data_IF_241129521085
#
_entry.id   IF_241129521085
#
_cell.length_a   1.000
_cell.length_b   1.000
_cell.length_c   1.000
_cell.angle_alpha   90.00
_cell.angle_beta   90.00
_cell.angle_gamma   90.00
#
_symmetry.space_group_name_H-M   'P 1'
#
loop_
_entity.id
_entity.type
_entity.pdbx_description
1 polymer ?
#
# COMPACT_ATOMS: atom_id res chain seq x y z
N UNK A 1 -15.29 -41.72 70.00
CA UNK A 1 -15.60 -42.24 67.80
C UNK A 1 -16.03 -41.19 67.16
N UNK A 2 -15.87 -40.24 66.53
CA UNK A 2 -15.81 -39.10 65.76
C UNK A 2 -14.96 -39.29 64.71
N UNK A 3 -15.06 -39.46 63.12
CA UNK A 3 -14.72 -39.94 62.24
C UNK A 3 -14.62 -38.01 61.26
N UNK A 4 -13.29 -38.32 61.20
CA UNK A 4 -12.61 -36.92 60.26
C UNK A 4 -12.99 -36.72 58.77
N UNK A 5 -13.83 -35.56 58.58
CA UNK A 5 -14.05 -35.54 57.03
C UNK A 5 -13.26 -34.62 56.77
N UNK A 6 -12.19 -35.30 55.24
CA UNK A 6 -11.76 -34.31 54.49
C UNK A 6 -12.20 -33.58 53.65
N UNK A 7 -12.28 -32.72 53.85
CA UNK A 7 -12.62 -31.48 52.51
C UNK A 7 -12.03 -31.26 51.42
N UNK A 8 -11.80 -32.27 50.16
CA UNK A 8 -10.90 -31.79 49.37
C UNK A 8 -10.94 -31.14 47.96
N UNK A 9 -10.42 -30.24 48.20
CA UNK A 9 -10.63 -29.02 47.81
C UNK A 9 -10.14 -28.77 46.24
N UNK A 10 -11.20 -28.76 45.31
CA UNK A 10 -10.99 -29.00 43.87
C UNK A 10 -10.20 -27.49 43.65
N UNK A 11 -8.79 -27.66 43.36
CA UNK A 11 -8.04 -26.58 42.74
C UNK A 11 -8.21 -26.26 41.39
N UNK A 12 -9.16 -25.27 41.20
CA UNK A 12 -9.37 -24.70 39.62
C UNK A 12 -8.35 -24.16 39.16
N UNK A 13 -7.53 -24.73 38.23
CA UNK A 13 -6.47 -24.07 37.20
C UNK A 13 -7.13 -22.74 36.75
N UNK A 14 -5.92 -21.81 36.67
CA UNK A 14 -6.25 -20.42 36.43
C UNK A 14 -6.49 -19.89 34.80
N UNK A 15 -7.33 -20.50 34.37
CA UNK A 15 -7.61 -20.44 32.97
C UNK A 15 -8.15 -18.90 32.61
N UNK A 16 -7.84 -17.70 32.30
CA UNK A 16 -8.10 -16.47 32.48
C UNK A 16 -7.40 -15.66 31.77
N UNK A 17 -6.06 -15.02 31.99
CA UNK A 17 -5.17 -14.40 31.92
C UNK A 17 -5.41 -13.85 30.40
N UNK A 18 -5.08 -15.29 29.46
CA UNK A 18 -5.21 -15.00 28.03
C UNK A 18 -5.98 -15.06 27.36
N UNK A 19 -7.15 -15.55 27.82
CA UNK A 19 -8.87 -14.93 27.25
C UNK A 19 -9.43 -14.12 27.13
N UNK A 20 -8.50 -13.17 28.19
CA UNK A 20 -9.12 -11.71 28.79
C UNK A 20 -8.21 -10.73 27.64
N UNK A 21 -7.44 -10.82 27.22
CA UNK A 21 -6.54 -9.77 26.58
C UNK A 21 -7.02 -10.45 24.89
N UNK A 22 -7.56 -10.91 24.39
CA UNK A 22 -8.37 -11.10 23.07
C UNK A 22 -9.71 -10.46 23.18
N UNK A 23 -10.14 -9.85 24.45
CA UNK A 23 -11.33 -9.15 24.16
C UNK A 23 -11.12 -8.03 24.66
N UNK A 24 -9.97 -7.63 24.74
CA UNK A 24 -10.04 -6.01 25.11
C UNK A 24 -10.38 -4.87 23.60
N UNK A 25 -11.62 -4.28 23.82
CA UNK A 25 -11.89 -3.18 22.51
C UNK A 25 -10.46 -2.42 22.62
N UNK A 26 -9.99 -1.86 21.47
CA UNK A 26 -8.91 -1.61 21.37
C UNK A 26 -8.62 -0.57 21.87
N UNK A 27 -7.99 -0.18 22.64
CA UNK A 27 -7.83 1.19 23.55
C UNK A 27 -8.20 2.36 22.17
N UNK A 28 -8.69 3.68 22.74
CA UNK A 28 -8.65 4.72 21.32
C UNK A 28 -7.23 5.28 21.77
N UNK A 29 -6.86 5.43 20.67
CA UNK A 29 -5.28 6.04 20.75
C UNK A 29 -5.47 7.51 21.38
N UNK A 30 -5.00 8.20 22.73
CA UNK A 30 -5.05 9.25 23.01
C UNK A 30 -3.60 9.95 22.81
N UNK A 31 -2.78 9.87 21.39
CA UNK A 31 -1.43 10.65 21.22
C UNK A 31 -0.99 10.37 19.93
N UNK A 32 -0.94 10.97 18.70
CA UNK A 32 -0.63 11.02 17.35
C UNK A 32 0.58 9.67 17.36
N UNK A 33 1.47 9.47 17.95
CA UNK A 33 2.10 7.81 17.88
C UNK A 33 1.22 7.28 18.17
N UNK A 34 0.46 6.91 19.08
CA UNK A 34 -0.52 5.95 19.21
C UNK A 34 -1.29 5.46 17.83
N UNK A 35 -1.71 6.35 17.28
CA UNK A 35 -2.92 6.32 16.04
C UNK A 35 -1.49 5.92 15.13
N UNK A 36 -0.31 6.02 15.30
CA UNK A 36 0.58 5.20 13.80
C UNK A 36 0.57 3.52 14.21
N UNK A 37 0.06 2.73 13.62
CA UNK A 37 -0.32 1.25 13.37
C UNK A 37 1.16 0.79 13.29
N UNK A 38 2.55 1.30 13.17
CA UNK A 38 3.88 0.83 13.43
C UNK A 38 4.11 0.35 14.83
N UNK A 39 4.81 -1.15 14.77
CA UNK A 39 5.14 -1.35 15.98
C UNK A 39 7.01 -1.09 16.21
N UNK A 40 7.25 -1.77 15.03
CA UNK A 40 9.08 -1.29 15.11
C UNK A 40 9.29 -0.96 13.75
N UNK A 41 10.53 -0.27 13.94
CA UNK A 41 11.33 -0.18 12.46
C UNK A 41 12.59 -0.77 12.41
N UNK A 42 12.96 -1.31 11.89
CA UNK A 42 14.25 -2.03 11.67
C UNK A 42 15.15 -1.24 10.85
N UNK A 43 16.59 -1.63 11.05
CA UNK A 43 17.87 -0.59 10.45
C UNK A 43 17.83 -1.07 8.26
N UNK A 44 17.34 -2.20 8.68
CA UNK A 44 17.26 -3.03 7.05
C UNK A 44 16.23 -2.44 6.43
N UNK A 45 15.18 -1.56 6.42
CA UNK A 45 14.25 -1.15 6.14
C UNK A 45 12.71 -2.42 6.69
N UNK A 46 12.98 -3.42 7.44
CA UNK A 46 11.60 -4.15 7.83
C UNK A 46 11.32 -3.11 8.73
N UNK A 47 9.53 -3.26 8.82
CA UNK A 47 8.98 -2.86 9.71
C UNK A 47 8.28 -3.48 9.96
N UNK A 48 7.84 -3.53 11.41
CA UNK A 48 7.21 -4.72 12.09
C UNK A 48 5.62 -4.08 12.14
N UNK A 49 4.69 -3.98 11.59
CA UNK A 49 3.23 -3.08 11.85
C UNK A 49 2.41 -3.13 12.75
N UNK A 50 2.42 -5.25 12.55
CA UNK A 50 1.47 -6.05 13.63
C UNK A 50 2.24 -7.14 14.14
N UNK A 51 2.11 -7.62 15.58
CA UNK A 51 3.07 -8.81 15.99
C UNK A 51 3.23 -9.66 15.03
N UNK A 52 2.71 -10.16 14.27
CA UNK A 52 2.87 -11.39 13.35
C UNK A 52 2.93 -10.88 11.82
N UNK A 53 2.99 -9.49 11.65
CA UNK A 53 2.99 -8.84 9.95
C UNK A 53 4.14 -8.06 10.24
N UNK A 54 5.31 -8.59 8.93
CA UNK A 54 6.41 -7.55 8.33
C UNK A 54 6.35 -6.92 7.05
N UNK A 55 7.21 -5.51 6.84
CA UNK A 55 6.96 -5.43 5.62
C UNK A 55 8.18 -4.89 5.08
N UNK A 56 8.35 -4.32 3.80
CA UNK A 56 9.83 -3.55 3.19
C UNK A 56 9.03 -2.82 1.97
N UNK A 57 9.87 -1.87 1.65
CA UNK A 57 8.99 -0.64 0.43
C UNK A 57 10.38 -0.68 -0.51
N UNK A 58 10.09 -1.13 -1.78
CA UNK A 58 10.92 -0.51 -2.49
C UNK A 58 10.07 0.50 -3.27
N UNK A 59 11.23 1.65 -3.48
CA UNK A 59 10.68 2.62 -4.48
C UNK A 59 11.06 2.53 -5.89
N UNK A 60 10.26 2.90 -6.73
CA UNK A 60 10.72 2.31 -8.29
C UNK A 60 10.48 3.26 -9.27
N UNK A 61 10.81 3.47 -10.14
CA UNK A 61 11.08 4.52 -11.26
C UNK A 61 10.08 4.62 -12.28
N UNK A 62 9.17 5.51 -13.32
CA UNK A 62 8.05 5.07 -14.06
C UNK A 62 9.14 4.25 -15.37
N UNK A 63 8.28 3.28 -16.07
CA UNK A 63 8.38 2.99 -17.62
C UNK A 63 8.09 3.88 -18.51
N UNK A 64 8.39 4.03 -19.44
CA UNK A 64 7.88 4.97 -20.73
C UNK A 64 6.78 4.22 -21.65
N UNK A 65 6.22 3.78 -20.82
CA UNK A 65 4.52 3.15 -21.49
C UNK A 65 4.32 4.03 -23.12
N UNK A 66 4.25 5.46 -22.65
CA UNK A 66 3.42 5.95 -23.61
C UNK A 66 4.45 6.66 -24.39
N UNK A 67 5.60 6.64 -24.79
CA UNK A 67 6.62 6.36 -25.82
C UNK A 67 6.80 5.51 -26.50
N UNK A 68 6.35 4.12 -26.01
CA UNK A 68 6.68 3.15 -26.47
C UNK A 68 6.07 2.76 -28.07
N UNK A 69 6.64 2.09 -28.84
CA UNK A 69 5.81 1.36 -29.85
C UNK A 69 4.49 0.38 -29.46
N UNK A 70 3.61 -0.03 -30.14
CA UNK A 70 2.53 -0.79 -29.78
C UNK A 70 3.37 -2.43 -29.52
N UNK A 71 4.11 -2.84 -30.24
CA UNK A 71 4.80 -4.19 -29.83
C UNK A 71 5.57 -3.87 -28.38
N UNK A 72 6.39 -2.90 -28.22
CA UNK A 72 6.78 -2.46 -27.06
C UNK A 72 5.88 -2.58 -25.87
N UNK A 73 4.43 -2.20 -26.19
CA UNK A 73 3.63 -2.19 -25.16
C UNK A 73 3.13 -3.34 -24.55
N UNK A 74 2.54 -3.80 -25.70
CA UNK A 74 2.31 -5.64 -25.22
C UNK A 74 3.11 -5.93 -24.68
N UNK A 75 4.47 -5.98 -24.92
CA UNK A 75 5.86 -6.46 -23.91
C UNK A 75 5.62 -6.10 -22.43
N UNK A 76 5.95 -4.90 -22.77
CA UNK A 76 6.11 -4.19 -21.48
C UNK A 76 4.40 -4.67 -20.39
N UNK A 77 2.87 -4.92 -20.91
CA UNK A 77 2.40 -5.64 -20.71
C UNK A 77 2.30 -6.59 -19.96
N UNK A 78 2.66 -7.55 -21.25
CA UNK A 78 2.61 -9.43 -20.12
C UNK A 78 3.60 -9.03 -19.24
N UNK A 79 4.73 -8.41 -19.66
CA UNK A 79 5.92 -8.31 -17.95
C UNK A 79 5.69 -7.99 -16.81
N UNK A 80 4.21 -7.26 -16.94
CA UNK A 80 3.23 -6.78 -16.07
C UNK A 80 2.72 -7.88 -15.14
N UNK A 81 2.14 -8.40 -16.56
CA UNK A 81 1.29 -9.59 -16.17
C UNK A 81 1.94 -10.66 -15.18
N UNK A 82 3.26 -10.94 -15.57
CA UNK A 82 3.89 -12.17 -15.29
C UNK A 82 4.74 -11.38 -13.72
N UNK A 83 4.66 -10.52 -13.73
CA UNK A 83 5.32 -9.40 -12.54
C UNK A 83 4.04 -9.74 -11.47
N UNK A 84 2.70 -9.43 -11.74
CA UNK A 84 1.79 -9.23 -10.50
C UNK A 84 1.83 -10.78 -10.08
N UNK A 85 1.72 -12.06 -11.30
CA UNK A 85 1.51 -12.92 -11.15
C UNK A 85 2.46 -13.88 -9.93
N UNK A 86 3.74 -13.42 -9.58
CA UNK A 86 4.46 -13.61 -9.03
C UNK A 86 4.54 -13.91 -7.68
N UNK A 87 3.14 -12.89 -7.28
CA UNK A 87 2.39 -12.81 -5.92
C UNK A 87 1.42 -13.77 -5.54
N UNK A 88 2.06 -14.74 -4.49
CA UNK A 88 1.10 -15.53 -4.06
C UNK A 88 -0.08 -15.24 -3.00
N UNK A 89 -0.88 -16.33 -2.70
CA UNK A 89 -2.12 -15.85 -1.55
C UNK A 89 -1.38 -15.25 -0.39
N UNK A 90 0.07 -15.75 -0.41
CA UNK A 90 0.49 -15.56 1.46
C UNK A 90 1.06 -13.88 1.31
N UNK A 91 1.92 -13.23 0.12
CA UNK A 91 2.56 -12.34 0.19
C UNK A 91 1.22 -11.11 -0.22
N UNK A 92 1.05 -10.39 0.70
CA UNK A 92 0.26 -8.95 0.72
C UNK A 92 1.23 -7.61 -0.03
N UNK A 93 0.50 -7.55 -1.10
CA UNK A 93 1.41 -5.78 -1.55
C UNK A 93 0.23 -5.01 -1.98
N UNK A 94 0.90 -3.72 -1.94
CA UNK A 94 0.33 -2.60 -2.43
C UNK A 94 1.28 -1.67 -3.06
N UNK A 95 0.67 -1.05 -3.97
CA UNK A 95 1.54 0.23 -4.97
C UNK A 95 0.72 1.48 -4.50
N UNK A 96 1.69 2.57 -4.07
CA UNK A 96 1.48 3.67 -3.50
C UNK A 96 2.57 4.36 -4.47
N UNK A 97 1.29 5.57 -5.29
CA UNK A 97 1.89 6.50 -5.79
C UNK A 97 1.85 7.82 -4.84
N UNK A 98 2.50 8.28 -4.90
CA UNK A 98 2.30 9.96 -3.58
C UNK A 98 3.48 10.89 -4.54
N UNK A 99 2.37 12.07 -4.54
CA UNK A 99 2.48 13.16 -5.06
C UNK A 99 2.57 14.38 -4.24
N UNK A 100 3.80 14.83 -3.75
CA UNK A 100 3.84 15.83 -2.41
C UNK A 100 4.84 16.69 -2.47
N UNK A 101 4.72 17.93 -1.98
CA UNK A 101 5.82 19.23 -2.33
C UNK A 101 7.51 18.34 -1.66
N UNK A 102 8.09 18.12 -2.69
CA UNK A 102 9.65 17.86 -2.40
C UNK A 102 10.17 19.47 -1.60
N UNK A 103 11.11 18.85 -0.84
CA UNK A 103 12.24 19.54 -0.31
C UNK A 103 13.05 20.18 -1.28
N UNK A 104 12.79 21.93 -1.77
CA UNK A 104 13.51 22.49 -3.02
C UNK A 104 14.46 22.55 -2.63
N UNK A 105 15.20 22.31 -1.42
CA UNK A 105 16.96 21.96 -1.13
C UNK A 105 17.61 20.73 -1.85
N UNK A 106 16.82 19.74 -1.28
CA UNK A 106 17.19 18.03 -2.62
C UNK A 106 16.83 18.16 -3.78
N UNK A 107 15.60 18.51 -3.82
CA UNK A 107 15.12 18.79 -5.73
C UNK A 107 16.15 19.56 -6.28
N UNK A 108 16.27 21.00 -6.12
CA UNK A 108 17.90 21.36 -6.77
C UNK A 108 18.81 20.73 -6.46
N UNK A 109 19.18 19.45 -5.33
CA UNK A 109 20.44 19.12 -6.02
C UNK A 109 20.06 17.87 -7.35
N UNK A 110 19.03 17.12 -7.55
CA UNK A 110 18.64 16.68 -7.77
C UNK A 110 19.05 16.86 -9.54
N UNK A 111 18.45 17.98 -9.36
CA UNK A 111 18.52 18.54 -10.95
C UNK A 111 19.45 19.42 -11.69
N UNK A 112 20.91 19.67 -10.70
CA UNK A 112 22.01 20.33 -10.79
C UNK A 112 22.99 19.33 -11.58
N UNK A 113 23.42 19.52 -12.29
CA UNK A 113 24.69 18.93 -13.26
C UNK A 113 25.89 19.08 -12.26
N UNK A 114 26.99 18.45 -11.75
CA UNK A 114 27.46 19.06 -11.31
C UNK A 114 28.88 19.43 -12.21
N UNK A 115 29.84 20.25 -12.29
CA UNK A 115 30.46 20.70 -12.94
C UNK A 115 32.27 20.05 -12.88
N UNK A 116 32.28 19.40 -14.47
CA UNK A 116 33.23 18.55 -14.77
C UNK A 116 34.97 19.60 -14.63
N UNK A 117 35.11 20.50 -15.11
CA UNK A 117 36.05 21.39 -15.29
C UNK A 117 36.70 20.68 -16.85
N UNK A 118 35.74 20.71 -17.87
CA UNK A 118 35.93 20.44 -19.16
C UNK A 118 35.65 20.96 -20.04
N UNK A 119 35.36 22.63 -19.84
CA UNK A 119 35.07 23.46 -20.88
C UNK A 119 33.64 23.80 -20.86
N UNK A 120 32.55 22.69 -20.26
CA UNK A 120 31.31 23.12 -21.00
C UNK A 120 30.69 22.93 -19.34
N UNK A 121 31.25 24.06 -18.57
CA UNK A 121 30.61 23.91 -17.43
C UNK A 121 29.88 25.11 -17.12
N UNK A 122 29.72 26.43 -18.57
CA UNK A 122 28.40 27.23 -18.50
C UNK A 122 27.13 26.75 -19.03
N UNK A 123 27.48 25.37 -20.06
CA UNK A 123 26.38 24.61 -20.89
C UNK A 123 25.32 23.82 -19.95
N UNK A 124 26.48 23.44 -18.47
CA UNK A 124 25.94 22.64 -17.56
C UNK A 124 25.02 23.53 -16.65
N UNK A 125 25.55 24.68 -16.63
CA UNK A 125 24.77 25.41 -15.66
C UNK A 125 23.80 26.26 -16.35
N UNK A 126 23.23 26.27 -17.53
CA UNK A 126 22.12 27.02 -18.61
C UNK A 126 21.01 26.27 -18.52
N UNK A 127 21.85 24.81 -18.98
CA UNK A 127 20.79 23.32 -18.64
C UNK A 127 20.05 23.35 -17.62
N UNK A 128 20.81 23.45 -16.33
CA UNK A 128 20.12 23.32 -14.75
C UNK A 128 19.49 24.65 -14.69
N UNK A 129 19.59 25.76 -14.93
CA UNK A 129 18.90 26.62 -14.98
C UNK A 129 17.50 26.90 -16.00
N UNK A 130 17.62 26.05 -17.21
CA UNK A 130 16.43 25.63 -18.01
C UNK A 130 15.05 24.39 -17.04
N UNK A 131 15.99 23.75 -16.86
CA UNK A 131 15.17 22.84 -16.38
C UNK A 131 14.36 23.36 -14.44
N UNK A 132 15.34 24.30 -13.84
CA UNK A 132 14.38 25.10 -12.98
C UNK A 132 13.14 25.79 -13.61
N UNK A 133 13.50 26.69 -14.74
CA UNK A 133 12.37 27.35 -15.25
C UNK A 133 11.38 26.28 -15.54
N UNK A 134 11.31 25.40 -15.98
CA UNK A 134 10.37 24.08 -16.98
C UNK A 134 9.95 23.96 -15.31
N UNK A 135 10.50 23.33 -14.40
CA UNK A 135 9.89 23.47 -13.14
C UNK A 135 8.85 23.58 -12.75
N UNK A 136 9.37 24.97 -12.45
CA UNK A 136 8.70 26.72 -11.91
C UNK A 136 7.46 26.57 -12.65
N UNK A 137 7.42 25.89 -13.95
CA UNK A 137 6.26 26.62 -14.95
C UNK A 137 5.22 25.47 -14.25
N UNK A 138 5.50 24.14 -14.19
CA UNK A 138 4.81 23.00 -14.77
C UNK A 138 4.72 21.81 -13.51
N UNK A 139 5.12 22.19 -12.87
CA UNK A 139 4.72 21.07 -11.24
C UNK A 139 4.78 21.44 -9.81
N UNK A 140 4.16 22.78 -9.48
CA UNK A 140 4.23 23.67 -8.21
C UNK A 140 5.15 22.87 -7.04
N UNK A 141 6.00 22.47 -7.72
CA UNK A 141 7.22 22.09 -6.56
C UNK A 141 6.87 20.29 -6.25
N UNK A 142 5.93 19.65 -6.62
CA UNK A 142 5.25 19.02 -6.27
C UNK A 142 5.92 17.81 -7.21
N UNK A 143 6.58 16.68 -6.65
CA UNK A 143 7.09 15.14 -6.86
C UNK A 143 6.28 13.80 -6.78
N UNK A 144 6.20 13.33 -8.15
CA UNK A 144 5.22 11.86 -8.11
C UNK A 144 6.74 11.01 -8.32
N UNK A 145 6.24 10.17 -6.61
CA UNK A 145 7.14 8.53 -6.27
C UNK A 145 6.11 7.50 -6.30
N UNK A 146 7.02 6.37 -6.56
CA UNK A 146 6.23 5.26 -6.50
C UNK A 146 7.08 4.09 -6.05
N UNK A 147 5.83 3.63 -5.25
CA UNK A 147 6.72 2.57 -4.04
C UNK A 147 5.64 1.13 -4.27
N UNK A 148 6.48 0.15 -4.07
CA UNK A 148 5.64 -1.20 -3.40
C UNK A 148 6.00 -1.34 -2.17
N UNK A 149 4.95 -1.84 -1.41
CA UNK A 149 5.21 -2.40 -0.07
C UNK A 149 4.87 -3.80 -0.14
N UNK A 150 5.22 -4.93 0.14
CA UNK A 150 5.22 -5.77 0.42
C UNK A 150 5.59 -6.40 1.48
N UNK A 151 4.79 -7.70 2.23
CA UNK A 151 4.65 -8.02 3.55
C UNK A 151 4.53 -9.21 4.21
N UNK A 152 4.66 -10.38 4.75
CA UNK A 152 4.43 -11.43 5.14
C UNK A 152 4.57 -11.76 6.13
N UNK A 153 3.59 -12.95 6.67
CA UNK A 153 2.86 -13.18 8.29
C UNK A 153 3.86 -14.02 8.81
N UNK A 154 4.54 -13.36 10.10
CA UNK A 154 5.57 -14.51 10.94
C UNK A 154 4.93 -14.32 12.68
N UNK A 155 6.02 -15.35 13.14
CA UNK A 155 5.83 -15.07 14.67
C UNK A 155 7.23 -14.09 14.92
N UNK A 156 8.38 -14.17 14.34
CA UNK A 156 9.82 -13.59 14.75
C UNK A 156 10.68 -13.13 13.62
N UNK A 157 11.59 -12.42 13.67
CA UNK A 157 12.39 -11.27 12.70
C UNK A 157 12.92 -12.68 12.02
N UNK A 158 13.92 -13.49 13.14
CA UNK A 158 14.35 -14.81 12.61
C UNK A 158 13.86 -15.34 11.45
N UNK A 159 12.17 -15.58 11.58
CA UNK A 159 11.46 -16.62 10.61
C UNK A 159 11.48 -15.93 9.15
N UNK A 160 11.08 -14.56 9.64
CA UNK A 160 10.46 -13.67 8.19
C UNK A 160 11.36 -13.06 7.39
N UNK A 161 12.85 -12.94 7.82
CA UNK A 161 13.77 -11.96 7.20
C UNK A 161 14.12 -12.64 5.92
N UNK A 162 14.74 -14.58 5.51
CA UNK A 162 15.26 -15.10 4.55
C UNK A 162 13.44 -14.77 3.59
N UNK A 163 12.13 -14.84 4.01
CA UNK A 163 11.66 -14.77 3.33
C UNK A 163 11.41 -13.19 2.53
N UNK A 164 11.23 -12.73 3.36
CA UNK A 164 11.83 -11.28 2.63
C UNK A 164 12.97 -10.75 2.31
N UNK A 165 13.65 -11.26 2.62
CA UNK A 165 15.05 -10.98 1.39
C UNK A 165 15.09 -11.70 -0.06
N UNK A 166 14.54 -12.86 -0.32
CA UNK A 166 14.12 -13.83 -1.45
C UNK A 166 13.22 -12.87 -2.53
N UNK A 167 12.11 -12.66 -1.50
CA UNK A 167 10.70 -11.69 -2.13
C UNK A 167 11.37 -10.33 -2.93
N UNK A 168 12.27 -9.47 -2.10
CA UNK A 168 13.09 -8.37 -2.19
C UNK A 168 13.62 -8.71 -3.64
N UNK A 169 14.28 -9.78 -3.70
CA UNK A 169 15.65 -9.68 -4.80
C UNK A 169 15.12 -10.34 -6.00
N UNK A 170 13.82 -10.73 -6.35
CA UNK A 170 13.01 -11.57 -6.87
C UNK A 170 12.39 -10.16 -7.50
N UNK A 171 11.81 -9.59 -6.56
CA UNK A 171 11.43 -8.14 -7.20
C UNK A 171 12.01 -7.00 -7.57
N UNK A 172 13.35 -6.93 -7.01
CA UNK A 172 14.01 -6.14 -7.74
C UNK A 172 14.55 -6.95 -9.34
N UNK A 173 14.92 -8.18 -9.29
CA UNK A 173 15.32 -8.84 -10.30
C UNK A 173 14.30 -8.61 -11.24
N UNK A 174 13.00 -8.54 -11.33
CA UNK A 174 11.55 -8.69 -11.98
C UNK A 174 11.36 -7.03 -12.66
N UNK A 175 11.79 -5.75 -11.52
CA UNK A 175 11.88 -4.64 -11.87
C UNK A 175 13.04 -4.35 -13.11
N UNK A 176 14.07 -5.01 -13.08
CA UNK A 176 15.13 -4.58 -13.97
C UNK A 176 14.99 -5.49 -15.29
N UNK A 177 14.25 -6.70 -14.81
CA UNK A 177 14.02 -7.15 -16.48
C UNK A 177 12.78 -6.28 -16.97
N UNK A 178 11.95 -5.30 -16.50
CA UNK A 178 10.97 -4.43 -16.70
C UNK A 178 11.85 -2.99 -17.41
N UNK A 179 13.08 -2.88 -17.22
CA UNK A 179 14.04 -1.99 -17.42
C UNK A 179 13.60 -0.58 -16.43
N UNK A 180 12.81 -1.04 -15.51
CA UNK A 180 12.48 0.00 -14.34
C UNK A 180 14.03 0.12 -13.08
N UNK A 181 14.16 1.32 -12.75
CA UNK A 181 15.06 1.39 -11.97
C UNK A 181 14.49 1.33 -10.84
N UNK A 182 14.61 0.46 -9.51
CA UNK A 182 13.97 0.05 -8.70
C UNK A 182 15.38 -0.09 -7.31
N UNK A 183 14.65 0.69 -5.69
CA UNK A 183 15.93 0.65 -4.79
C UNK A 183 15.13 0.26 -3.50
N UNK A 184 15.47 -0.82 -2.83
CA UNK A 184 14.93 -1.19 -1.34
C UNK A 184 15.20 0.58 -0.82
N UNK A 185 14.25 0.78 -0.07
CA UNK A 185 14.30 1.47 0.96
C UNK A 185 14.86 1.14 2.43
N UNK A 186 15.76 1.44 2.81
CA UNK A 186 16.34 1.13 4.37
C UNK A 186 15.58 2.15 5.42
N UNK A 187 15.76 1.43 6.75
CA UNK A 187 14.98 2.20 7.79
C UNK A 187 14.72 3.66 8.04
N UNK A 188 15.70 4.73 7.44
CA UNK A 188 16.08 5.75 7.68
C UNK A 188 15.32 6.47 6.41
N UNK A 189 15.41 5.69 5.66
CA UNK A 189 14.34 6.20 4.15
C UNK A 189 13.22 5.77 4.36
N UNK A 190 13.06 5.10 4.94
CA UNK A 190 10.78 4.49 5.57
C UNK A 190 10.63 5.76 5.81
N UNK A 191 11.16 6.04 7.04
CA UNK A 191 11.02 7.12 8.31
C UNK A 191 10.93 8.30 7.49
N UNK A 192 11.89 8.82 6.54
CA UNK A 192 11.80 9.59 6.36
C UNK A 192 10.22 10.03 5.23
N UNK A 193 10.37 9.05 4.25
CA UNK A 193 8.82 9.04 3.63
C UNK A 193 7.93 9.23 4.42
N UNK A 194 7.75 8.88 5.48
CA UNK A 194 6.45 8.62 6.65
C UNK A 194 6.62 9.74 7.49
N UNK A 195 7.52 10.31 7.72
CA UNK A 195 7.99 11.52 8.50
C UNK A 195 6.91 13.10 7.10
N UNK A 196 7.79 12.80 6.04
CA UNK A 196 7.52 14.00 4.71
C UNK A 196 5.46 13.46 4.69
N UNK A 197 5.01 12.65 4.51
CA UNK A 197 3.64 12.22 4.46
C UNK A 197 2.96 12.92 5.79
N UNK A 198 2.91 12.64 6.91
CA UNK A 198 3.00 13.21 8.04
C UNK A 198 3.12 14.67 8.11
N UNK A 199 3.95 15.52 7.65
CA UNK A 199 4.48 16.90 7.52
C UNK A 199 4.14 17.42 6.33
N UNK A 200 3.77 17.34 5.46
CA UNK A 200 3.12 17.55 4.31
C UNK A 200 2.54 19.55 4.72
N UNK A 201 3.52 20.01 3.90
CA UNK A 201 3.44 21.38 3.65
C UNK A 201 4.54 22.09 5.22
N UNK A 202 4.48 21.42 6.01
CA UNK A 202 5.94 21.97 6.98
C UNK A 202 7.50 21.95 6.67
N UNK A 203 7.80 23.04 6.93
CA UNK A 203 8.99 23.08 6.41
C UNK A 203 10.47 22.02 7.69
N UNK A 204 9.85 21.68 8.06
CA UNK A 204 10.36 20.37 9.47
C UNK A 204 11.16 20.11 8.43
N UNK A 205 12.56 19.62 9.04
CA UNK A 205 13.86 18.64 8.29
C UNK A 205 13.50 17.47 9.01
N UNK A 206 13.61 16.11 8.46
CA UNK A 206 13.48 15.12 9.22
C UNK A 206 15.11 14.98 9.66
N UNK A 207 15.33 14.75 10.96
CA UNK A 207 16.40 14.62 11.57
C UNK A 207 16.44 13.37 12.75
N UNK A 208 17.17 12.12 12.13
CA UNK A 208 17.07 11.07 12.73
C UNK A 208 18.69 10.10 12.44
N UNK A 209 18.91 9.68 13.58
CA UNK A 209 20.16 9.01 13.86
C UNK A 209 19.65 7.76 14.59
N UNK A 210 20.08 6.36 14.13
CA UNK A 210 19.97 5.16 14.96
C UNK A 210 21.09 5.22 15.98
N UNK A 211 22.30 6.05 16.20
CA UNK A 211 23.25 5.57 17.17
C UNK A 211 22.60 6.34 18.62
N UNK A 212 21.43 7.67 17.86
CA UNK A 212 21.00 8.37 19.00
C UNK A 212 19.82 7.89 19.82
N UNK A 213 19.33 7.26 18.93
CA UNK A 213 17.75 6.73 19.34
C UNK A 213 17.71 6.02 20.20
N UNK A 214 18.61 4.87 20.84
CA UNK A 214 18.51 4.66 22.24
C UNK A 214 19.51 5.60 23.38
N UNK A 215 20.03 6.64 23.14
CA UNK A 215 20.39 7.47 23.91
C UNK A 215 19.08 8.80 24.26
N UNK A 216 18.19 9.10 23.23
CA UNK A 216 17.31 9.89 23.56
C UNK A 216 15.79 9.72 24.42
N UNK A 217 15.48 8.18 24.34
CA UNK A 217 14.53 8.17 25.20
C UNK A 217 13.30 8.15 23.98
N UNK A 218 12.93 8.61 22.98
CA UNK A 218 12.18 8.38 22.51
C UNK A 218 11.89 7.48 21.23
N UNK A 219 11.06 7.00 20.85
CA UNK A 219 10.52 6.31 19.60
C UNK A 219 10.34 6.32 18.32
N UNK A 220 10.59 5.76 17.44
CA UNK A 220 10.75 6.43 15.90
C UNK A 220 9.72 7.24 15.53
N UNK A 221 8.77 6.62 16.19
CA UNK A 221 7.21 7.01 15.92
C UNK A 221 7.21 9.16 16.47
N UNK A 222 8.39 9.36 17.32
CA UNK A 222 8.64 10.31 18.26
C UNK A 222 8.97 11.64 16.86
N UNK A 223 9.68 10.69 16.06
CA UNK A 223 10.68 11.66 14.88
C UNK A 223 9.83 11.47 13.58
N UNK A 224 8.48 10.67 13.57
CA UNK A 224 7.29 10.70 12.45
C UNK A 224 6.21 11.60 12.88
N UNK A 225 5.44 11.24 14.01
CA UNK A 225 4.28 11.44 14.18
C UNK A 225 4.17 13.31 14.12
N UNK A 226 2.77 13.32 13.53
CA UNK A 226 2.98 14.88 13.17
C UNK A 226 2.15 15.61 15.26
N UNK A 227 2.27 16.81 14.97
CA UNK A 227 2.41 17.63 16.20
C UNK A 227 0.91 17.32 16.58
N UNK A 228 -0.38 16.88 15.77
CA UNK A 228 -1.69 16.72 16.23
C UNK A 228 -2.43 15.62 14.87
N UNK A 229 -3.26 15.05 15.61
CA UNK A 229 -4.28 14.21 14.30
C UNK A 229 -5.48 14.69 15.21
N UNK A 230 -6.86 15.27 14.57
CA UNK A 230 -8.25 15.47 15.08
C UNK A 230 -8.88 15.20 14.14
N UNK A 231 -9.89 15.00 14.57
CA UNK A 231 -11.16 13.99 13.18
C UNK A 231 -12.77 14.93 13.69
N UNK A 232 -12.79 15.83 13.32
CA UNK A 232 -13.43 16.88 13.35
C UNK A 232 -15.07 16.57 12.87
N UNK A 233 -14.96 15.40 11.77
CA UNK A 233 -16.18 15.03 10.96
C UNK A 233 -15.87 13.11 10.73
N UNK A 234 -16.54 12.69 9.67
CA UNK A 234 -16.42 11.27 9.46
C UNK A 234 -15.64 11.70 8.20
N UNK A 235 -15.48 13.18 6.91
CA UNK A 235 -14.93 13.07 6.12
C UNK A 235 -13.97 13.78 5.71
N UNK A 236 -13.34 14.53 6.92
CA UNK A 236 -12.03 15.05 6.88
C UNK A 236 -11.32 14.54 8.49
N UNK A 237 -10.01 14.78 7.85
CA UNK A 237 -9.19 14.81 9.86
C UNK A 237 -8.37 15.73 9.27
N UNK A 238 -7.72 16.69 10.20
CA UNK A 238 -6.65 17.68 10.01
C UNK A 238 -5.27 17.19 10.89
N UNK A 239 -4.13 17.20 10.53
CA UNK A 239 -3.19 16.59 10.61
C UNK A 239 -2.08 18.00 10.70
N UNK A 240 -2.09 18.35 11.96
CA UNK A 240 -0.78 19.56 12.35
C UNK A 240 -2.00 20.98 11.94
N UNK A 241 -1.50 21.27 11.18
CA UNK A 241 -2.23 22.58 10.06
C UNK A 241 -2.67 21.97 9.12
N UNK A 242 -2.65 20.92 8.74
CA UNK A 242 -3.52 20.91 7.21
C UNK A 242 -4.48 20.09 7.78
N UNK A 243 -5.59 20.18 6.82
CA UNK A 243 -6.75 19.40 6.31
C UNK A 243 -7.03 18.55 5.36
N UNK A 244 -7.12 17.11 5.18
CA UNK A 244 -7.20 16.09 4.86
C UNK A 244 -8.09 15.47 4.62
N UNK A 245 -8.66 14.60 3.76
CA UNK A 245 -9.70 13.43 3.69
C UNK A 245 -9.63 12.29 2.64
N UNK A 246 -10.30 11.65 3.15
CA UNK A 246 -9.67 10.13 2.30
C UNK A 246 -10.46 9.01 1.73
N UNK A 247 -10.77 8.93 0.31
CA UNK A 247 -11.69 8.23 -0.33
C UNK A 247 -11.58 7.01 -0.83
N UNK A 248 -12.29 6.20 -1.11
CA UNK A 248 -11.71 4.77 -1.48
C UNK A 248 -12.71 4.28 -3.37
N UNK A 249 -12.32 3.77 -3.88
CA UNK A 249 -12.78 4.20 -5.28
C UNK A 249 -13.77 2.95 -4.79
N UNK A 250 -14.90 3.25 -5.17
CA UNK A 250 -15.31 2.04 -5.50
C UNK A 250 -16.45 1.61 -7.10
N UNK A 251 -15.88 0.53 -7.47
CA UNK A 251 -16.38 0.36 -9.21
C UNK A 251 -17.43 -0.16 -9.20
N UNK A 252 -18.35 0.04 -9.99
CA UNK A 252 -19.26 -0.47 -9.45
C UNK A 252 -19.94 -0.72 -11.94
N UNK A 253 -19.07 -0.28 -12.50
CA UNK A 253 -18.97 -0.53 -14.17
C UNK A 253 -18.35 -1.66 -14.04
N UNK A 254 -18.77 -2.45 -14.87
CA UNK A 254 -18.54 -3.88 -15.93
C UNK A 254 -16.97 -3.89 -16.80
N UNK A 255 -16.94 -2.65 -17.15
CA UNK A 255 -15.97 -2.11 -17.85
C UNK A 255 -14.94 -0.71 -17.39
N UNK A 256 -13.47 -1.15 -17.65
CA UNK A 256 -12.76 -0.20 -17.10
C UNK A 256 -11.77 0.36 -17.90
N UNK A 257 -11.75 1.47 -17.91
CA UNK A 257 -10.78 2.34 -19.31
C UNK A 257 -9.58 2.81 -18.89
N UNK A 258 -8.12 2.23 -19.46
CA UNK A 258 -6.60 2.21 -18.96
C UNK A 258 -6.79 3.80 -18.50
N UNK A 259 -7.24 4.99 -18.10
CA UNK A 259 -7.36 6.47 -18.14
C UNK A 259 -7.92 6.63 -16.76
N UNK A 260 -8.71 5.55 -15.86
CA UNK A 260 -9.28 5.31 -14.48
C UNK A 260 -8.56 6.33 -13.56
N UNK A 261 -7.42 5.91 -13.19
CA UNK A 261 -6.66 6.91 -12.43
C UNK A 261 -5.96 7.81 -12.79
N UNK A 262 -5.47 8.26 -14.56
CA UNK A 262 -5.14 9.58 -14.75
C UNK A 262 -5.21 10.54 -14.00
N UNK A 263 -6.56 10.79 -14.38
CA UNK A 263 -7.22 12.13 -14.21
C UNK A 263 -6.67 12.65 -12.39
N UNK A 264 -7.08 11.33 -11.19
CA UNK A 264 -6.49 11.82 -10.55
C UNK A 264 -4.66 11.83 -9.96
N UNK A 265 -4.35 11.11 -10.72
CA UNK A 265 -2.45 11.29 -10.60
C UNK A 265 -2.05 12.34 -11.63
N UNK A 266 -2.48 13.22 -12.18
CA UNK A 266 -2.49 14.20 -12.65
C UNK A 266 -3.23 15.46 -12.30
N UNK A 267 -3.35 15.88 -10.97
CA UNK A 267 -4.04 16.75 -10.02
C UNK A 267 -2.83 17.31 -9.54
N UNK A 268 -2.95 18.64 -9.57
CA UNK A 268 -2.13 19.47 -8.73
C UNK A 268 -1.79 19.83 -7.41
N UNK A 269 -2.13 18.76 -6.55
CA UNK A 269 -2.61 18.43 -5.12
C UNK A 269 -0.91 17.60 -4.56
N UNK A 270 -1.11 17.62 -3.42
CA UNK A 270 -0.57 16.63 -2.38
C UNK A 270 -1.73 15.44 -2.45
N UNK A 271 -1.41 14.42 -2.75
CA UNK A 271 -1.94 13.19 -2.88
C UNK A 271 -1.33 11.93 -2.24
N UNK A 272 -1.78 10.82 -1.79
CA UNK A 272 -1.38 9.26 -1.69
C UNK A 272 -2.59 8.72 -2.20
N UNK A 273 -2.56 7.68 -3.49
CA UNK A 273 -3.28 7.32 -3.94
C UNK A 273 -2.58 5.30 -3.90
N UNK A 274 -3.23 4.57 -2.85
CA UNK A 274 -2.95 3.31 -2.45
C UNK A 274 -3.59 2.41 -3.05
N UNK A 275 -2.86 1.20 -3.56
CA UNK A 275 -3.43 -0.18 -4.52
C UNK A 275 -3.35 -1.08 -3.41
N UNK A 276 -4.04 -1.92 -2.29
CA UNK A 276 -3.82 -2.67 -1.56
C UNK A 276 -4.83 -3.95 -2.61
N UNK A 277 -2.99 -5.01 -3.01
CA UNK A 277 -3.16 -6.23 -3.99
C UNK A 277 -3.03 -7.44 -3.25
N UNK A 278 -4.12 -8.48 -3.48
CA UNK A 278 -3.79 -9.56 -2.44
C UNK A 278 -4.59 -10.82 -3.53
N UNK A 279 -3.39 -11.48 -4.21
CA UNK A 279 -3.62 -12.73 -4.62
C UNK A 279 -4.60 -13.49 -3.96
N UNK A 280 -5.57 -14.50 -4.66
CA UNK A 280 -6.46 -15.00 -4.09
C UNK A 280 -5.92 -16.35 -4.70
N UNK A 281 -6.18 -17.60 -3.57
CA UNK A 281 -5.84 -19.05 -3.87
C UNK A 281 -6.45 -19.61 -5.29
N UNK A 282 -5.74 -19.92 -6.32
CA UNK A 282 -6.38 -20.45 -7.16
C UNK A 282 -8.18 -21.55 -7.22
N UNK A 283 -7.43 -22.59 -6.08
CA UNK A 283 -8.82 -23.41 -5.70
C UNK A 283 -9.98 -22.62 -5.24
N UNK A 284 -9.46 -22.02 -4.42
CA UNK A 284 -10.18 -21.04 -3.31
C UNK A 284 -11.55 -20.09 -4.08
N UNK A 285 -10.75 -19.77 -5.23
CA UNK A 285 -11.21 -19.21 -6.45
C UNK A 285 -12.44 -19.77 -6.55
N UNK A 286 -11.89 -20.60 -7.75
CA UNK A 286 -12.65 -21.28 -8.75
C UNK A 286 -13.94 -22.28 -7.16
N UNK A 287 -13.50 -22.48 -6.31
CA UNK A 287 -14.63 -22.99 -5.44
C UNK A 287 -15.90 -22.20 -5.50
N UNK A 288 -15.35 -20.90 -4.65
CA UNK A 288 -16.50 -19.33 -4.83
C UNK A 288 -17.19 -19.38 -5.96
N UNK A 289 -16.41 -18.91 -7.13
CA UNK A 289 -16.78 -19.35 -8.87
C UNK A 289 -18.31 -20.28 -8.80
N UNK A 290 -17.84 -21.44 -8.69
CA UNK A 290 -18.73 -22.17 -9.13
C UNK A 290 -19.68 -22.55 -7.50
N UNK A 291 -19.55 -22.02 -6.30
CA UNK A 291 -20.91 -21.50 -5.09
C UNK A 291 -21.69 -20.73 -6.05
N UNK A 292 -21.21 -19.34 -6.18
CA UNK A 292 -21.79 -18.35 -6.88
C UNK A 292 -22.54 -18.62 -8.17
N UNK A 293 -21.69 -19.36 -9.03
CA UNK A 293 -22.89 -19.71 -9.96
C UNK A 293 -24.25 -21.00 -9.49
N UNK A 294 -23.94 -21.71 -8.60
CA UNK A 294 -24.90 -22.08 -8.26
C UNK A 294 -26.07 -21.82 -7.87
N UNK A 295 -25.78 -21.06 -6.88
CA UNK A 295 -26.63 -20.14 -6.68
C UNK A 295 -27.59 -19.21 -6.97
N UNK A 296 -27.21 -18.53 -8.39
CA UNK A 296 -27.45 -17.81 -9.52
C UNK A 296 -28.10 -18.26 -9.99
N UNK A 297 -28.09 -19.53 -10.53
CA UNK A 297 -28.83 -20.50 -11.36
C UNK A 297 -29.82 -20.91 -10.14
N UNK A 298 -29.79 -21.18 -8.93
CA UNK A 298 -30.71 -21.83 -7.79
C UNK A 298 -32.09 -20.22 -8.06
N UNK A 299 -31.32 -18.80 -8.17
CA UNK A 299 -32.03 -17.71 -7.68
C UNK A 299 -33.13 -17.82 -9.21
N UNK A 300 -32.07 -17.84 -10.46
CA UNK A 300 -33.18 -17.73 -11.50
C UNK A 300 -34.32 -18.92 -11.81
N UNK A 301 -33.86 -20.28 -10.85
CA UNK A 301 -35.25 -21.22 -11.04
C UNK A 301 -36.18 -20.84 -10.28
N UNK A 302 -35.85 -20.29 -8.93
CA UNK A 302 -36.86 -20.02 -7.94
C UNK A 302 -37.50 -18.62 -8.49
N UNK A 303 -37.17 -17.81 -9.25
CA UNK A 303 -37.56 -16.49 -10.22
C UNK A 303 -38.58 -17.29 -11.33
N UNK A 304 -38.14 -17.85 -11.78
CA UNK A 304 -38.83 -18.66 -13.24
C UNK A 304 -40.35 -19.16 -12.27
N UNK A 305 -39.82 -19.86 -11.68
CA UNK A 305 -41.12 -20.62 -10.93
C UNK A 305 -41.64 -19.46 -10.50
N UNK A 306 -41.69 -18.67 -9.93
CA UNK A 306 -42.97 -17.80 -9.30
C UNK A 306 -43.04 -16.56 -10.96
N UNK A 307 -42.63 -16.33 -11.60
CA UNK A 307 -43.03 -15.91 -12.82
C UNK A 307 -43.97 -16.55 -13.48
N UNK A 308 -43.58 -18.11 -13.36
CA UNK A 308 -45.01 -19.35 -13.86
C UNK A 308 -46.39 -18.85 -12.89
N UNK A 309 -45.89 -19.13 -11.66
CA UNK A 309 -47.04 -19.01 -10.72
C UNK A 309 -47.69 -17.67 -10.55
N UNK A 310 -47.35 -16.45 -11.13
CA UNK A 310 -48.20 -15.20 -11.32
C UNK A 310 -48.65 -15.16 -12.81
N UNK A 311 -48.35 -16.35 -13.77
CA UNK A 311 -49.22 -16.47 -15.20
C UNK A 311 -48.30 -15.67 -16.08
N UNK A 312 -46.76 -15.21 -15.49
CA UNK A 312 -46.22 -14.39 -16.89
C UNK A 312 -45.33 -15.24 -17.70
N UNK A 313 -45.27 -15.15 -18.97
CA UNK A 313 -45.06 -15.59 -19.75
C UNK A 313 -43.50 -15.77 -20.50
N UNK A 314 -42.47 -16.10 -20.09
CA UNK A 314 -40.74 -15.94 -20.25
C UNK A 314 -40.31 -15.44 -20.83
N UNK A 315 -41.07 -15.47 -21.84
CA UNK A 315 -39.99 -15.06 -23.62
C UNK A 315 -40.00 -13.14 -23.71
N UNK A 316 -40.03 -12.48 -22.17
CA UNK A 316 -40.28 -11.23 -22.61
C UNK A 316 -39.44 -10.72 -21.53
N UNK A 317 -38.79 -11.67 -20.47
CA UNK A 317 -37.97 -10.93 -19.64
C UNK A 317 -36.21 -10.87 -20.29
N UNK A 318 -35.67 -9.89 -20.59
CA UNK A 318 -34.88 -9.52 -21.03
C UNK A 318 -33.75 -10.32 -19.75
N UNK A 319 -32.87 -10.30 -20.48
CA UNK A 319 -31.77 -11.05 -19.62
C UNK A 319 -30.65 -10.40 -18.97
N UNK A 320 -30.70 -9.50 -17.87
CA UNK A 320 -30.08 -8.40 -17.39
C UNK A 320 -28.80 -9.13 -16.49
N UNK A 321 -28.80 -10.36 -17.19
CA UNK A 321 -27.23 -10.52 -16.85
C UNK A 321 -26.40 -10.60 -17.45
N UNK A 322 -25.15 -9.66 -17.39
CA UNK A 322 -23.86 -9.48 -17.68
C UNK A 322 -23.69 -10.13 -19.01
N UNK A 323 -22.98 -10.31 -19.70
CA UNK A 323 -22.40 -11.48 -20.63
C UNK A 323 -22.04 -12.09 -19.95
N UNK A 324 -21.72 -13.39 -19.68
CA UNK A 324 -20.65 -14.44 -19.10
C UNK A 324 -18.94 -13.95 -19.65
N UNK A 325 -18.37 -12.90 -18.68
CA UNK A 325 -17.00 -12.87 -19.18
C UNK A 325 -16.21 -13.96 -19.05
N UNK A 326 -16.17 -14.34 -20.51
CA UNK A 326 -15.43 -15.20 -21.14
C UNK A 326 -13.50 -14.48 -20.32
N UNK A 327 -13.65 -15.43 -19.36
CA UNK A 327 -11.49 -15.19 -19.03
C UNK A 327 -11.10 -15.38 -19.75
N UNK A 328 -10.31 -13.88 -20.44
CA UNK A 328 -9.28 -14.17 -20.71
C UNK A 328 -8.21 -15.39 -20.36
N UNK A 329 -7.92 -16.08 -21.08
CA UNK A 329 -6.83 -17.40 -20.46
C UNK A 329 -5.71 -16.68 -19.79
N UNK A 330 -5.25 -17.11 -18.41
CA UNK A 330 -4.76 -16.75 -17.83
C UNK A 330 -3.36 -16.72 -18.22
N UNK A 331 -2.42 -15.58 -18.64
CA UNK A 331 -1.86 -14.87 -18.84
C UNK A 331 -0.71 -15.57 -17.45
#
# INVERSE_FOLDING_TARGET
MIPFWKKTGKHSKPQSAQKRRQNAKPAVPRTAQQSIPMQRMFEDGTCRVKPNYYTRTIQYQDINYQLAQQEDKTAIFEEWCSFLNFFDSSIKFELSFVNMATDSTEFEKSIRIPFQKDGFDDVRAEYSQMLRQQLAKGNNGLTKTKFITFGVEGESMAQVKPRLDHIQNDLLNNFHRLGVAAKLLDGKERLQLMHSMFHMGDQEKFRFDWKWLPKSGLSVKDYIAPTSFAFPGSRIFRMGKLYGAMSYLQITASDISDQLLKDFLDMDSSEIVTMHIQSVDQNKAIKQIKHTITELDRSKIEEQKKAVRAGYDMDIIPSTLPPTATMPNPC
#
